data_IF_846426972441
#
_entry.id   IF_846426972441
#
_cell.length_a   1.000
_cell.length_b   1.000
_cell.length_c   1.000
_cell.angle_alpha   90.00
_cell.angle_beta   90.00
_cell.angle_gamma   90.00
#
_symmetry.space_group_name_H-M   'P 1'
#
loop_
_entity.id
_entity.type
_entity.pdbx_description
1 polymer ?
#
# COMPACT_ATOMS: atom_id res chain seq x y z
N UNK A 1 -30.76 4.82 8.93
CA UNK A 1 -29.69 5.67 8.71
C UNK A 1 -28.94 5.03 7.58
N UNK A 2 -28.90 5.32 6.18
CA UNK A 2 -27.98 4.65 4.99
C UNK A 2 -26.35 5.35 5.34
N UNK A 3 -25.83 4.67 6.07
CA UNK A 3 -24.48 5.24 5.82
C UNK A 3 -23.73 4.69 4.38
N UNK A 4 -23.92 5.44 3.68
CA UNK A 4 -23.44 6.05 2.13
C UNK A 4 -21.72 5.61 2.32
N UNK A 5 -21.89 4.37 1.96
CA UNK A 5 -20.27 3.76 1.49
C UNK A 5 -19.85 4.22 0.61
N UNK A 6 -19.19 5.50 0.53
CA UNK A 6 -18.64 6.55 -0.53
C UNK A 6 -17.40 5.52 -1.25
N UNK A 7 -18.05 4.76 -2.43
CA UNK A 7 -16.90 4.32 -3.24
C UNK A 7 -16.07 5.20 -3.59
N UNK A 8 -14.83 5.38 -3.00
CA UNK A 8 -13.82 5.85 -3.33
C UNK A 8 -12.92 5.00 -4.21
N UNK A 9 -13.10 5.71 -5.61
CA UNK A 9 -12.40 5.24 -6.51
C UNK A 9 -11.21 5.47 -6.36
N UNK A 10 -10.26 4.46 -6.66
CA UNK A 10 -9.07 3.98 -6.65
C UNK A 10 -8.07 4.96 -8.11
N UNK A 11 -8.25 6.22 -8.59
CA UNK A 11 -8.59 7.42 -9.34
C UNK A 11 -6.97 7.93 -9.61
N UNK A 12 -6.50 8.09 -8.68
CA UNK A 12 -5.18 8.42 -8.48
C UNK A 12 -3.72 7.84 -8.27
N UNK A 13 -3.79 6.59 -7.68
CA UNK A 13 -2.83 5.77 -6.70
C UNK A 13 -2.34 4.89 -8.15
N UNK A 14 -2.77 4.40 -8.74
CA UNK A 14 -2.66 3.28 -9.84
C UNK A 14 -2.31 3.53 -11.23
N UNK A 15 -2.50 4.95 -11.48
CA UNK A 15 -2.33 5.23 -12.67
C UNK A 15 -0.84 5.94 -12.64
N UNK A 16 -0.39 6.04 -11.71
CA UNK A 16 0.97 6.24 -11.34
C UNK A 16 2.53 5.56 -11.81
N UNK A 17 2.15 4.28 -11.20
CA UNK A 17 2.85 3.06 -11.67
C UNK A 17 2.95 2.64 -13.61
N UNK A 18 3.92 2.35 -13.72
CA UNK A 18 3.97 2.57 -15.05
C UNK A 18 3.39 3.67 -15.73
N UNK A 19 3.71 5.30 -15.29
CA UNK A 19 3.24 6.31 -16.29
C UNK A 19 5.01 7.28 -15.68
N UNK A 20 5.63 7.47 -16.65
CA UNK A 20 6.67 8.55 -17.02
C UNK A 20 6.64 9.85 -16.49
N UNK A 21 7.25 10.47 -15.97
CA UNK A 21 7.25 11.66 -15.77
C UNK A 21 6.66 12.68 -16.33
N UNK A 22 7.03 12.11 -18.10
CA UNK A 22 6.27 12.72 -19.17
C UNK A 22 4.37 12.58 -19.09
N UNK A 23 4.35 11.74 -18.68
CA UNK A 23 2.86 10.93 -18.81
C UNK A 23 2.70 10.28 -19.73
N UNK A 24 3.53 9.50 -20.23
CA UNK A 24 3.79 8.33 -21.23
C UNK A 24 3.08 7.26 -20.60
N UNK A 25 2.88 6.27 -20.92
CA UNK A 25 3.02 4.70 -20.32
C UNK A 25 4.52 4.50 -20.43
N UNK A 26 4.72 3.41 -19.49
CA UNK A 26 6.11 2.72 -19.39
C UNK A 26 5.66 1.14 -20.14
N UNK A 27 6.39 1.01 -20.81
CA UNK A 27 6.65 -0.36 -21.62
C UNK A 27 6.97 -1.54 -20.04
N UNK A 28 6.73 -1.13 -19.13
CA UNK A 28 6.49 -2.66 -18.39
C UNK A 28 4.95 -3.12 -18.78
N UNK A 29 4.90 -4.10 -18.49
CA UNK A 29 3.62 -4.59 -18.29
C UNK A 29 3.03 -5.72 -16.88
N UNK A 30 4.16 -5.41 -16.27
CA UNK A 30 4.13 -6.11 -15.06
C UNK A 30 3.12 -5.84 -13.83
N UNK A 31 2.65 -7.23 -13.15
CA UNK A 31 1.77 -6.66 -12.30
C UNK A 31 2.23 -5.60 -11.46
N UNK A 32 0.33 -5.22 -10.98
CA UNK A 32 1.01 -3.78 -10.20
C UNK A 32 -0.12 -4.61 -8.61
N UNK A 33 1.13 -4.53 -7.62
CA UNK A 33 0.17 -4.61 -6.03
C UNK A 33 -0.06 -3.41 -5.63
N UNK A 34 -0.72 -3.53 -4.45
CA UNK A 34 -1.47 -2.77 -3.83
C UNK A 34 -1.26 -2.74 -2.51
N UNK A 35 -1.20 -1.78 -1.23
CA UNK A 35 -1.03 -2.25 -0.34
C UNK A 35 -0.66 -0.99 1.14
N UNK A 36 -2.39 -1.33 1.90
CA UNK A 36 -2.57 -0.45 2.81
C UNK A 36 -1.78 -0.42 3.94
N UNK A 37 -1.26 0.66 4.83
CA UNK A 37 -1.07 0.69 6.25
C UNK A 37 -1.49 1.62 7.15
N UNK A 38 -1.45 1.69 8.38
CA UNK A 38 -1.54 2.90 9.56
C UNK A 38 -0.89 3.15 9.72
N UNK A 39 -0.76 4.68 9.76
CA UNK A 39 0.65 5.49 10.37
C UNK A 39 0.09 5.52 11.96
N UNK A 40 -0.96 6.07 12.08
CA UNK A 40 -1.61 6.50 13.38
C UNK A 40 -1.63 5.19 14.50
N UNK A 41 -1.50 5.51 15.93
CA UNK A 41 -2.26 4.54 16.78
C UNK A 41 -3.67 4.60 16.93
N UNK A 42 -4.49 3.45 17.07
CA UNK A 42 -5.65 3.35 16.74
C UNK A 42 -6.34 4.35 17.52
N UNK A 43 -6.27 5.19 18.75
CA UNK A 43 -6.74 6.60 19.52
C UNK A 43 -5.93 7.56 18.92
N UNK A 44 -5.38 7.56 17.90
CA UNK A 44 -5.11 8.92 17.31
C UNK A 44 -6.00 9.27 16.48
N UNK A 45 -6.69 11.01 16.39
CA UNK A 45 -7.61 11.14 15.26
C UNK A 45 -7.55 11.08 14.22
N UNK A 46 -6.32 11.01 13.79
CA UNK A 46 -5.95 10.97 12.35
C UNK A 46 -5.83 9.58 12.23
N UNK A 47 -6.07 8.24 13.04
CA UNK A 47 -6.09 6.85 12.65
C UNK A 47 -6.50 6.33 10.85
N UNK A 48 -7.57 7.05 10.93
CA UNK A 48 -8.32 6.88 9.52
C UNK A 48 -7.56 7.05 8.35
N UNK A 49 -6.34 7.94 8.57
CA UNK A 49 -5.56 8.43 7.60
C UNK A 49 -4.42 7.33 7.07
N UNK A 50 -4.28 6.56 5.83
CA UNK A 50 -3.62 5.69 6.09
C UNK A 50 -3.03 5.93 4.65
N UNK A 51 -1.70 5.04 4.36
CA UNK A 51 -0.69 4.97 3.26
C UNK A 51 -1.38 4.14 2.57
N UNK A 52 -1.69 4.40 1.18
CA UNK A 52 -1.63 3.62 0.24
C UNK A 52 -0.59 3.29 -0.62
N UNK A 53 -0.15 1.98 -1.15
CA UNK A 53 1.12 1.69 -1.59
C UNK A 53 0.80 1.22 -3.12
N UNK A 54 0.98 1.73 -4.21
CA UNK A 54 1.17 0.98 -5.40
C UNK A 54 2.36 0.33 -5.63
N UNK A 55 2.94 -0.77 -6.15
CA UNK A 55 4.15 -1.14 -6.85
C UNK A 55 3.99 -2.27 -8.05
N UNK A 56 5.19 -2.23 -8.99
CA UNK A 56 5.44 -3.24 -9.55
C UNK A 56 6.54 -3.82 -9.68
N UNK A 57 6.80 -5.20 -9.21
CA UNK A 57 7.38 -6.12 -8.70
C UNK A 57 8.97 -5.82 -9.57
N UNK A 58 8.31 -6.11 -11.15
CA UNK A 58 9.51 -6.03 -12.32
C UNK A 58 10.33 -4.33 -12.56
N UNK A 59 9.19 -3.43 -12.97
CA UNK A 59 10.27 -2.59 -12.91
C UNK A 59 10.68 -1.57 -11.70
N UNK A 60 9.96 -2.00 -10.66
CA UNK A 60 10.16 -1.61 -9.19
C UNK A 60 9.72 0.19 -8.96
N UNK A 61 9.15 0.66 -9.96
CA UNK A 61 8.38 1.64 -9.79
C UNK A 61 7.52 1.75 -8.75
N UNK A 62 6.95 2.56 -7.80
CA UNK A 62 6.09 2.80 -6.81
C UNK A 62 5.56 4.31 -6.32
N UNK A 63 4.25 4.01 -6.09
CA UNK A 63 3.79 5.41 -5.81
C UNK A 63 3.20 5.53 -4.04
N UNK A 64 2.91 6.18 -3.58
CA UNK A 64 2.57 6.45 -2.30
C UNK A 64 1.18 7.50 -2.40
N UNK A 65 0.00 7.35 -1.59
CA UNK A 65 -0.74 8.62 -1.36
C UNK A 65 -1.67 8.40 0.05
N UNK A 66 -1.76 9.32 0.91
CA UNK A 66 -2.94 9.09 2.22
C UNK A 66 -3.91 8.66 1.31
N UNK A 67 -4.31 7.71 2.07
CA UNK A 67 -6.03 7.47 1.59
C UNK A 67 -6.68 7.40 3.05
N UNK A 68 -7.54 7.62 3.22
CA UNK A 68 -8.99 7.40 4.22
C UNK A 68 -9.70 5.78 4.19
N UNK A 69 -8.94 4.92 5.47
CA UNK A 69 -9.76 3.51 5.26
C UNK A 69 -10.48 3.81 6.45
N UNK A 70 -11.90 3.23 6.78
CA UNK A 70 -12.73 3.55 7.89
C UNK A 70 -12.24 2.64 8.81
N UNK A 71 -12.04 3.05 10.59
CA UNK A 71 -11.84 2.50 11.35
C UNK A 71 -11.78 1.81 11.89
N UNK A 72 -13.46 0.64 11.52
CA UNK A 72 -13.37 -0.42 11.81
C UNK A 72 -13.22 -1.67 10.24
N UNK A 73 -12.39 -0.83 9.30
CA UNK A 73 -11.52 -1.74 8.49
C UNK A 73 -10.44 -2.13 9.05
N UNK A 74 -10.27 -3.90 9.09
CA UNK A 74 -9.38 -4.52 9.30
C UNK A 74 -8.43 -4.64 8.04
N UNK A 75 -7.07 -4.23 8.09
CA UNK A 75 -5.90 -4.21 7.46
C UNK A 75 -4.91 -4.99 7.30
N UNK A 76 -4.74 -6.06 6.25
CA UNK A 76 -3.71 -7.29 6.51
C UNK A 76 -2.54 -6.40 6.81
N UNK A 77 -1.61 -7.23 7.68
CA UNK A 77 -0.21 -6.23 8.30
C UNK A 77 0.68 -7.11 7.56
N UNK A 78 1.29 -6.78 6.65
CA UNK A 78 2.68 -7.22 6.11
C UNK A 78 3.91 -7.79 7.11
N UNK A 79 4.30 -6.74 8.02
CA UNK A 79 5.06 -6.26 8.71
C UNK A 79 4.60 -7.41 9.97
N UNK A 80 3.58 -7.83 10.05
CA UNK A 80 3.22 -8.65 11.48
C UNK A 80 4.36 -9.67 12.11
N UNK A 81 4.94 -10.33 10.73
CA UNK A 81 6.01 -11.29 10.92
C UNK A 81 7.62 -10.94 11.78
N UNK A 82 7.63 -9.44 11.54
CA UNK A 82 8.49 -8.64 12.15
C UNK A 82 8.90 -8.54 13.64
N UNK A 83 10.44 -8.79 14.23
CA UNK A 83 10.41 -8.24 15.31
C UNK A 83 10.33 -7.13 15.75
N UNK A 84 9.36 -6.34 17.14
CA UNK A 84 8.94 -5.14 17.05
C UNK A 84 10.04 -3.73 17.13
N UNK A 85 11.31 -3.95 17.20
CA UNK A 85 12.59 -3.06 16.45
C UNK A 85 12.53 -3.02 15.41
N UNK A 86 12.61 -4.30 14.60
CA UNK A 86 12.63 -4.26 13.08
C UNK A 86 11.29 -3.76 12.51
N UNK A 87 10.01 -3.95 12.68
CA UNK A 87 8.89 -3.32 12.65
C UNK A 87 8.89 -1.94 12.67
N UNK A 88 9.41 -1.31 13.69
CA UNK A 88 9.05 0.13 13.68
C UNK A 88 10.09 1.11 12.39
N UNK A 89 11.57 0.10 12.43
CA UNK A 89 12.62 0.90 11.67
C UNK A 89 12.09 0.91 10.31
N UNK A 90 11.37 -0.47 9.71
CA UNK A 90 10.32 -0.45 8.75
C UNK A 90 9.83 0.01 8.20
N UNK A 91 8.42 0.09 9.28
CA UNK A 91 7.50 0.60 9.33
C UNK A 91 7.80 2.32 9.03
N UNK A 92 8.40 2.98 9.51
CA UNK A 92 8.94 4.83 9.11
C UNK A 92 9.76 5.01 7.56
N UNK A 93 10.22 3.55 6.92
CA UNK A 93 10.58 3.70 5.83
C UNK A 93 9.94 3.37 4.67
N UNK A 94 9.31 4.20 4.26
CA UNK A 94 8.76 3.71 2.47
C UNK A 94 9.41 2.67 1.78
N UNK A 95 10.55 2.44 1.48
CA UNK A 95 11.55 1.66 0.39
C UNK A 95 12.11 0.34 1.47
N UNK A 96 12.08 0.34 2.70
CA UNK A 96 11.77 -0.73 3.39
C UNK A 96 10.79 -1.81 3.09
N UNK A 97 9.67 -1.03 3.68
CA UNK A 97 8.40 -1.37 3.24
C UNK A 97 8.27 -1.94 2.02
N UNK A 98 8.39 -1.52 0.87
CA UNK A 98 8.19 -1.92 -0.40
C UNK A 98 9.52 -2.90 -0.58
N UNK A 99 10.60 -2.89 -0.49
CA UNK A 99 11.22 -3.93 -0.37
C UNK A 99 10.92 -5.28 0.26
N UNK A 100 10.19 -5.44 1.34
CA UNK A 100 9.66 -6.35 2.19
C UNK A 100 8.65 -7.01 1.46
N UNK A 101 7.38 -6.23 0.88
CA UNK A 101 6.12 -6.28 -0.04
C UNK A 101 6.97 -7.18 -1.27
N UNK A 102 8.10 -6.81 -1.94
CA UNK A 102 8.09 -7.42 -3.44
C UNK A 102 9.05 -8.88 -2.73
N UNK A 103 9.97 -8.99 -1.74
CA UNK A 103 10.19 -10.06 -1.11
C UNK A 103 8.75 -11.16 -1.05
N UNK A 104 7.89 -10.84 -0.55
CA UNK A 104 6.60 -11.62 -0.49
C UNK A 104 6.00 -11.96 -1.68
N UNK A 105 5.46 -11.26 -2.64
CA UNK A 105 5.02 -11.40 -3.85
C UNK A 105 6.43 -12.07 -5.04
N UNK A 106 7.78 -12.01 -4.26
CA UNK A 106 8.50 -12.39 -5.36
C UNK A 106 8.70 -14.24 -4.72
N UNK A 107 8.20 -14.60 -3.70
CA UNK A 107 7.77 -16.00 -2.72
C UNK A 107 6.38 -16.58 -2.65
N UNK A 108 5.60 -15.69 -3.50
CA UNK A 108 4.24 -16.18 -3.83
C UNK A 108 3.44 -16.25 -2.51
N UNK A 109 3.98 -15.63 -1.90
CA UNK A 109 2.99 -15.31 -0.42
C UNK A 109 2.45 -13.93 -0.39
N UNK A 110 1.65 -13.23 -1.12
CA UNK A 110 1.58 -12.36 -1.62
C UNK A 110 -0.17 -12.43 -1.62
N UNK A 111 -0.69 -12.21 -0.75
CA UNK A 111 -2.04 -12.75 -0.42
C UNK A 111 -3.00 -12.01 -2.13
N UNK A 112 -4.20 -13.04 -2.69
CA UNK A 112 -4.40 -12.68 -4.02
C UNK A 112 -5.69 -11.93 -3.82
N UNK A 113 -6.37 -12.04 -2.61
CA UNK A 113 -7.51 -11.89 -2.54
C UNK A 113 -8.03 -10.32 -1.49
N UNK A 114 -6.77 -9.72 -0.98
CA UNK A 114 -6.47 -8.48 -0.29
C UNK A 114 -7.07 -7.07 -1.18
N UNK A 115 -8.11 -6.30 -1.26
CA UNK A 115 -8.19 -5.32 -2.37
C UNK A 115 -7.82 -4.19 -1.81
#
# INVERSE_FOLDING_TARGET
>A
MQGRSGRWQWKGATNAVHRRPDGTPSSCTGRIYHYRYRLYAPDDSRYERCVGMSWCSVCREVSQNLVFVNRDTVLWDALADLPGRERERVGLNSAKIRERLDRLVRRGLWPQDFP
#
